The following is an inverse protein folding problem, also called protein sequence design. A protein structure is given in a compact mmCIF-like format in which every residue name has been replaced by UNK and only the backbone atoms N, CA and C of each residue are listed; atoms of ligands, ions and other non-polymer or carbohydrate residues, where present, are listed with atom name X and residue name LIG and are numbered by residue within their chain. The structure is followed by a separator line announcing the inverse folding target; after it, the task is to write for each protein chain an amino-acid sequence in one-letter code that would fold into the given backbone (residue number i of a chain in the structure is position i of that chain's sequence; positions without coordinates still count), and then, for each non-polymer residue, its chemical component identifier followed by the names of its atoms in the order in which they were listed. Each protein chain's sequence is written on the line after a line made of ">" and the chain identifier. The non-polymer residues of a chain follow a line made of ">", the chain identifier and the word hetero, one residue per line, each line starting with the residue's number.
data_IF_361074376525
#
_entry.id   IF_361074376525
#
_cell.length_a   1.000
_cell.length_b   1.000
_cell.length_c   1.000
_cell.angle_alpha   90.00
_cell.angle_beta   90.00
_cell.angle_gamma   90.00
#
_symmetry.space_group_name_H-M   'P 1'
#
loop_
_entity.id
_entity.type
_entity.pdbx_description
1 polymer ?
#
# COMPACT_ATOMS: atom_id res chain seq x y z
N UNK A 1 7.01 32.52 0.73
CA UNK A 1 7.26 31.51 -0.65
C UNK A 1 8.37 30.70 -0.81
N UNK A 2 8.27 29.47 -0.31
CA UNK A 2 9.66 28.83 -1.43
C UNK A 2 9.02 28.33 -2.22
N UNK A 3 9.67 28.60 -3.78
CA UNK A 3 9.12 27.81 -4.83
C UNK A 3 10.43 26.74 -4.74
N UNK A 4 9.88 25.80 -5.33
CA UNK A 4 11.00 24.39 -5.56
C UNK A 4 10.85 23.94 -7.04
N UNK A 5 11.19 24.02 -7.89
CA UNK A 5 11.54 23.82 -9.16
C UNK A 5 12.34 22.95 -9.27
N UNK A 6 11.89 21.41 -9.37
CA UNK A 6 13.33 20.15 -10.31
C UNK A 6 13.44 20.50 -11.22
N UNK A 7 14.37 20.97 -11.65
CA UNK A 7 14.88 20.68 -13.02
C UNK A 7 15.38 19.12 -13.35
N UNK A 8 15.17 18.28 -14.17
CA UNK A 8 15.70 16.84 -14.40
C UNK A 8 17.21 17.03 -15.25
N UNK A 9 18.06 16.91 -14.44
CA UNK A 9 19.18 16.69 -15.30
C UNK A 9 19.14 15.58 -16.00
N UNK A 10 19.73 15.69 -17.58
CA UNK A 10 20.05 14.31 -18.25
C UNK A 10 21.48 14.00 -17.99
N UNK A 11 21.10 12.47 -17.55
CA UNK A 11 22.25 12.00 -17.29
C UNK A 11 22.45 10.94 -18.36
N UNK A 12 23.31 10.13 -18.94
CA UNK A 12 23.67 9.44 -19.93
C UNK A 12 23.09 8.27 -19.39
N UNK A 13 23.49 7.58 -18.39
CA UNK A 13 22.88 6.29 -17.68
C UNK A 13 21.61 6.51 -16.94
N UNK A 14 20.67 5.72 -17.99
CA UNK A 14 19.14 5.36 -16.98
C UNK A 14 19.33 4.23 -16.19
N UNK A 15 20.24 4.41 -14.96
CA UNK A 15 19.84 3.21 -14.29
C UNK A 15 18.77 2.67 -13.10
N UNK A 16 18.48 2.07 -13.13
CA UNK A 16 17.15 1.82 -12.23
C UNK A 16 17.53 1.17 -10.78
N UNK A 17 17.13 1.17 -9.81
CA UNK A 17 17.42 0.22 -8.33
C UNK A 17 15.94 -0.63 -8.58
N UNK A 18 16.16 -1.74 -7.57
CA UNK A 18 15.22 -2.29 -6.94
C UNK A 18 14.98 -2.69 -5.07
N UNK A 19 14.12 -2.81 -4.98
CA UNK A 19 14.18 -2.71 -3.08
C UNK A 19 12.85 -3.67 -2.99
N UNK A 20 13.47 -4.74 -2.10
CA UNK A 20 13.02 -6.15 -1.98
C UNK A 20 12.27 -6.19 -0.14
N UNK A 21 10.66 -6.37 -0.52
CA UNK A 21 9.92 -6.20 0.52
C UNK A 21 9.41 -7.41 1.17
N UNK A 22 10.31 -8.42 1.84
CA UNK A 22 9.51 -9.41 2.71
C UNK A 22 8.04 -8.90 3.12
N UNK A 23 7.23 -9.73 2.75
CA UNK A 23 5.91 -9.89 3.81
C UNK A 23 5.80 -9.90 5.42
N UNK A 24 5.70 -9.02 5.98
CA UNK A 24 5.41 -9.18 7.40
C UNK A 24 7.22 -8.17 8.30
N UNK A 25 7.84 -8.27 7.07
CA UNK A 25 9.27 -7.40 7.19
C UNK A 25 10.50 -8.29 7.46
N UNK A 26 10.30 -9.49 7.47
CA UNK A 26 11.56 -10.49 7.66
C UNK A 26 11.24 -12.04 6.29
N UNK A 27 12.57 -12.47 5.72
CA UNK A 27 12.25 -13.72 5.50
C UNK A 27 12.91 -14.48 6.91
N UNK A 28 11.63 -15.54 6.84
CA UNK A 28 11.50 -16.56 7.74
C UNK A 28 12.23 -18.12 7.05
N UNK A 29 13.32 -18.70 8.48
CA UNK A 29 13.91 -19.62 7.87
C UNK A 29 12.69 -20.88 7.36
N UNK A 30 13.25 -21.78 6.25
CA UNK A 30 12.60 -22.59 5.99
C UNK A 30 10.67 -22.73 5.55
N UNK A 31 10.43 -21.23 5.91
CA UNK A 31 9.20 -20.90 5.53
C UNK A 31 8.94 -20.60 3.84
N UNK A 32 7.56 -20.36 3.73
CA UNK A 32 7.50 -19.77 1.95
C UNK A 32 7.04 -18.51 2.42
N UNK A 33 7.71 -17.55 2.05
CA UNK A 33 7.90 -16.14 2.53
C UNK A 33 7.34 -15.32 0.77
N UNK A 34 5.92 -14.54 0.80
CA UNK A 34 6.32 -13.69 -0.22
C UNK A 34 6.91 -12.30 -0.66
N UNK A 35 7.75 -11.93 -0.87
CA UNK A 35 8.77 -10.77 -1.77
C UNK A 35 7.64 -10.36 -2.07
N UNK A 36 7.65 -8.73 -1.91
CA UNK A 36 7.68 -8.00 -3.15
C UNK A 36 8.90 -7.26 -3.53
N UNK A 37 8.62 -6.56 -4.79
CA UNK A 37 9.91 -6.01 -5.50
C UNK A 37 9.39 -4.87 -5.49
N UNK A 38 10.13 -3.31 -5.90
CA UNK A 38 9.69 -2.02 -6.52
C UNK A 38 10.91 -1.78 -7.61
N UNK A 39 10.80 -1.36 -8.64
CA UNK A 39 11.74 -0.71 -9.56
C UNK A 39 11.73 0.60 -10.10
N UNK A 40 12.81 1.34 -9.73
CA UNK A 40 12.61 2.42 -10.05
C UNK A 40 13.61 3.30 -10.69
N UNK A 41 13.84 3.77 -11.59
CA UNK A 41 14.56 4.39 -12.78
C UNK A 41 15.21 5.22 -11.75
N UNK A 42 16.35 6.05 -12.13
CA UNK A 42 16.51 7.35 -11.70
C UNK A 42 16.07 8.77 -11.57
N UNK A 43 15.15 9.19 -12.30
CA UNK A 43 13.93 9.62 -12.30
C UNK A 43 12.72 9.40 -10.95
N UNK A 44 12.86 8.93 -10.58
CA UNK A 44 11.57 8.59 -9.84
C UNK A 44 10.61 7.44 -10.68
N UNK A 45 10.67 7.44 -11.87
CA UNK A 45 9.96 6.93 -12.40
C UNK A 45 9.58 5.28 -12.08
N UNK A 46 8.76 4.78 -12.75
CA UNK A 46 8.48 3.18 -12.47
C UNK A 46 9.12 1.97 -13.88
N UNK A 47 9.99 1.83 -13.27
CA UNK A 47 11.11 0.61 -14.51
C UNK A 47 10.47 -0.85 -14.34
N UNK A 48 10.10 -1.00 -15.51
CA UNK A 48 9.88 -2.24 -16.45
C UNK A 48 10.86 -3.21 -16.26
N UNK A 49 10.75 -4.60 -15.17
CA UNK A 49 11.77 -5.67 -15.34
C UNK A 49 11.14 -6.53 -15.44
N UNK A 50 11.99 -7.94 -15.56
CA UNK A 50 11.53 -9.12 -15.43
C UNK A 50 13.11 -9.81 -14.60
N UNK A 51 12.49 -10.52 -13.77
CA UNK A 51 13.92 -11.09 -12.54
C UNK A 51 13.36 -12.38 -12.42
N UNK A 52 15.22 -13.01 -12.20
CA UNK A 52 15.46 -13.93 -11.60
C UNK A 52 15.93 -14.50 -10.35
N UNK A 53 15.44 -14.90 -9.40
CA UNK A 53 16.03 -15.30 -8.13
C UNK A 53 16.91 -16.37 -8.21
N UNK A 54 18.04 -16.50 -7.97
CA UNK A 54 18.98 -17.45 -7.73
C UNK A 54 19.79 -17.90 -6.83
N UNK A 55 20.19 -19.12 -6.75
CA UNK A 55 20.60 -19.56 -5.30
C UNK A 55 22.70 -19.38 -5.30
N UNK A 56 22.99 -20.12 -4.57
CA UNK A 56 24.99 -19.58 -4.51
C UNK A 56 25.43 -20.17 -5.76
N UNK A 57 24.21 -21.54 -5.86
CA UNK A 57 24.96 -22.20 -7.41
C UNK A 57 24.71 -21.39 -8.51
N UNK A 58 23.72 -20.40 -8.75
CA UNK A 58 23.14 -19.78 -10.20
C UNK A 58 22.24 -20.68 -10.35
N UNK A 59 21.34 -21.13 -10.01
CA UNK A 59 20.52 -22.42 -10.61
C UNK A 59 19.23 -21.32 -10.09
N UNK A 60 18.16 -21.35 -10.90
CA UNK A 60 17.45 -20.83 -10.70
C UNK A 60 16.03 -21.06 -9.96
N UNK A 61 15.60 -20.43 -8.78
CA UNK A 61 14.79 -20.95 -7.98
C UNK A 61 13.32 -20.47 -8.26
N UNK A 62 13.16 -19.10 -9.00
CA UNK A 62 12.10 -18.47 -9.08
C UNK A 62 11.72 -17.32 -10.41
N UNK A 63 11.24 -17.03 -11.22
CA UNK A 63 11.47 -16.30 -12.02
C UNK A 63 9.89 -15.38 -12.40
N UNK A 64 10.18 -13.79 -12.37
CA UNK A 64 8.92 -13.06 -12.10
C UNK A 64 9.01 -11.77 -12.81
N UNK A 65 8.27 -10.56 -13.63
CA UNK A 65 8.62 -9.69 -13.95
C UNK A 65 7.20 -8.55 -13.05
N UNK A 66 7.75 -7.22 -13.08
CA UNK A 66 6.42 -5.82 -12.65
C UNK A 66 5.49 -6.19 -13.81
N UNK A 67 4.34 -5.85 -12.50
CA UNK A 67 2.66 -6.25 -13.24
C UNK A 67 2.23 -4.78 -12.90
N UNK A 68 2.66 -4.13 -12.14
CA UNK A 68 1.91 -2.38 -12.36
C UNK A 68 3.08 -1.12 -11.46
N UNK A 69 3.57 -0.66 -12.28
CA UNK A 69 4.22 1.02 -11.48
C UNK A 69 5.47 -0.03 -11.04
N UNK A 70 6.60 -0.53 -11.80
CA UNK A 70 7.96 -1.04 -10.86
C UNK A 70 7.77 -2.16 -9.98
N UNK A 71 6.31 -2.43 -9.83
CA UNK A 71 6.17 -3.52 -8.67
C UNK A 71 5.78 -4.81 -9.43
N UNK A 72 6.10 -5.76 -8.17
CA UNK A 72 5.68 -6.96 -8.49
C UNK A 72 6.27 -7.96 -7.09
N UNK A 73 5.91 -9.50 -7.15
CA UNK A 73 5.75 -10.37 -6.18
C UNK A 73 6.46 -11.85 -6.71
N UNK A 74 7.47 -12.20 -5.72
CA UNK A 74 7.74 -13.61 -5.93
C UNK A 74 7.41 -14.47 -4.06
N UNK A 75 7.61 -16.03 -4.62
CA UNK A 75 7.80 -16.64 -3.43
C UNK A 75 8.90 -17.18 -3.70
N UNK A 76 9.09 -17.41 -2.02
CA UNK A 76 10.43 -17.75 -1.75
C UNK A 76 10.36 -18.33 -0.23
N UNK A 77 11.02 -19.63 -0.22
CA UNK A 77 11.24 -20.51 0.38
C UNK A 77 12.91 -20.49 1.06
N UNK A 78 13.26 -19.71 2.01
CA UNK A 78 14.26 -19.37 2.39
C UNK A 78 14.79 -20.08 3.54
N UNK A 79 16.24 -20.09 3.05
CA UNK A 79 17.11 -20.95 4.34
C UNK A 79 18.36 -20.34 5.25
N UNK A 80 18.33 -20.29 6.70
CA UNK A 80 19.52 -19.44 7.28
C UNK A 80 21.07 -20.24 6.52
N UNK A 81 21.89 -18.75 6.10
CA UNK A 81 23.26 -19.11 5.77
C UNK A 81 23.49 -19.42 4.62
N UNK A 82 22.34 -19.36 3.53
CA UNK A 82 22.12 -18.92 1.99
C UNK A 82 22.18 -17.46 1.90
N UNK A 83 22.61 -17.43 0.90
CA UNK A 83 22.26 -16.14 0.04
C UNK A 83 21.40 -16.13 -1.40
N UNK A 84 20.90 -15.42 -1.51
CA UNK A 84 19.85 -15.37 -2.83
C UNK A 84 20.30 -13.72 -3.49
N UNK A 85 20.44 -14.09 -5.21
CA UNK A 85 21.10 -13.21 -5.63
C UNK A 85 19.53 -13.21 -6.56
N UNK A 86 19.26 -11.82 -7.34
CA UNK A 86 18.13 -11.63 -7.78
C UNK A 86 18.98 -10.93 -9.08
N UNK A 87 18.72 -11.40 -10.14
CA UNK A 87 19.17 -11.23 -11.79
C UNK A 87 18.23 -10.38 -12.46
N UNK A 88 18.35 -9.01 -12.61
CA UNK A 88 17.09 -8.76 -13.52
C UNK A 88 17.64 -7.98 -14.65
N UNK A 89 16.93 -7.99 -15.68
CA UNK A 89 16.71 -7.29 -17.16
C UNK A 89 15.54 -6.63 -17.00
N UNK A 90 16.04 -5.00 -17.45
CA UNK A 90 14.82 -4.21 -17.76
C UNK A 90 14.24 -4.25 -19.33
N UNK A 91 13.30 -3.31 -19.81
CA UNK A 91 13.23 -3.49 -20.84
C UNK A 91 14.29 -3.21 -22.25
N UNK A 92 14.90 -2.12 -21.91
CA UNK A 92 16.24 -1.77 -22.51
C UNK A 92 17.27 -3.14 -22.65
N UNK A 93 16.86 -4.22 -22.15
CA UNK A 93 18.04 -5.17 -22.20
C UNK A 93 18.95 -4.81 -21.37
N UNK A 94 18.94 -4.05 -19.90
CA UNK A 94 20.32 -3.82 -18.65
C UNK A 94 19.98 -4.78 -17.96
N UNK A 95 21.15 -5.28 -17.46
CA UNK A 95 21.46 -6.56 -16.63
C UNK A 95 21.78 -5.71 -15.46
N UNK A 96 21.43 -6.30 -14.35
CA UNK A 96 21.52 -5.82 -12.81
C UNK A 96 21.40 -6.44 -11.78
N UNK A 97 22.60 -7.21 -10.69
CA UNK A 97 22.38 -7.90 -9.89
C UNK A 97 22.10 -7.53 -8.80
N UNK A 98 21.03 -7.93 -7.66
CA UNK A 98 21.12 -7.27 -6.45
C UNK A 98 21.07 -8.71 -5.49
N UNK A 99 21.07 -8.16 -4.23
CA UNK A 99 21.49 -9.33 -3.13
C UNK A 99 19.81 -9.26 -2.28
N UNK A 100 19.08 -10.27 -2.03
CA UNK A 100 18.21 -10.13 -1.72
C UNK A 100 18.62 -9.86 0.45
N UNK A 101 17.50 -9.51 1.33
CA UNK A 101 17.79 -9.42 2.50
C UNK A 101 17.88 -10.50 2.84
N UNK A 102 19.20 -11.00 4.18
CA UNK A 102 19.55 -11.73 4.79
C UNK A 102 17.85 -12.39 5.72
N UNK A 103 18.54 -13.86 5.75
CA UNK A 103 17.19 -14.25 6.80
C UNK A 103 17.26 -14.13 8.31
N UNK A 104 16.54 -13.82 9.05
CA UNK A 104 16.62 -13.23 10.29
C UNK A 104 16.40 -14.40 11.26
N UNK A 105 17.60 -14.50 11.50
CA UNK A 105 17.67 -15.79 12.63
C UNK A 105 16.42 -15.85 13.87
N UNK A 106 16.61 -14.35 13.98
CA UNK A 106 16.00 -13.90 15.48
C UNK A 106 14.36 -14.03 15.17
N UNK A 107 13.78 -13.68 14.06
CA UNK A 107 12.83 -13.73 13.75
C UNK A 107 11.98 -15.26 13.45
N UNK A 108 11.21 -15.39 14.69
CA UNK A 108 10.50 -16.55 14.92
C UNK A 108 9.20 -16.93 14.21
N UNK A 109 8.73 -15.54 13.77
CA UNK A 109 6.71 -15.32 13.66
C UNK A 109 6.67 -14.21 12.68
N UNK A 110 5.94 -14.37 11.53
CA UNK A 110 5.42 -12.80 11.00
C UNK A 110 3.74 -13.23 10.43
N UNK A 111 3.41 -12.05 9.69
CA UNK A 111 2.35 -12.21 9.36
C UNK A 111 2.21 -12.37 7.46
N UNK A 112 1.28 -12.84 7.41
CA UNK A 112 1.00 -12.73 6.06
C UNK A 112 -0.65 -12.19 6.18
N UNK A 113 -0.96 -11.32 5.05
CA UNK A 113 -2.49 -10.64 5.20
C UNK A 113 -2.80 -11.02 3.45
N UNK A 114 -3.60 -11.56 3.27
CA UNK A 114 -5.02 -11.42 2.29
C UNK A 114 -5.82 -10.74 1.77
N UNK A 115 -5.98 -9.56 1.31
CA UNK A 115 -7.35 -9.50 1.28
C UNK A 115 -8.17 -9.77 0.01
N UNK A 116 -9.07 -10.36 0.48
CA UNK A 116 -10.09 -11.35 0.07
C UNK A 116 -10.98 -10.42 -1.01
N UNK A 117 -12.20 -10.94 -1.15
CA UNK A 117 -13.66 -9.67 -1.35
C UNK A 117 -13.87 -9.05 -0.26
N UNK A 118 -14.28 -10.20 0.96
CA UNK A 118 -15.11 -9.99 1.81
C UNK A 118 -14.75 -9.73 2.85
N UNK A 119 -13.03 -10.35 3.05
CA UNK A 119 -12.32 -10.10 4.19
C UNK A 119 -11.22 -9.99 4.11
N UNK A 120 -10.35 -9.82 5.66
CA UNK A 120 -8.97 -10.29 5.03
C UNK A 120 -8.79 -11.38 5.67
N UNK A 121 -7.69 -12.16 5.53
CA UNK A 121 -7.20 -13.25 5.80
C UNK A 121 -6.01 -13.17 6.28
N UNK A 122 -5.88 -13.27 7.71
CA UNK A 122 -4.72 -12.82 8.33
C UNK A 122 -4.24 -13.96 9.31
N UNK A 123 -2.71 -14.30 8.90
CA UNK A 123 -2.29 -15.44 8.98
C UNK A 123 -1.27 -15.55 9.92
N UNK A 124 -0.49 -16.32 10.47
CA UNK A 124 0.04 -16.64 11.47
C UNK A 124 1.55 -17.83 10.66
N UNK A 125 2.61 -16.99 10.06
CA UNK A 125 3.44 -17.87 10.03
C UNK A 125 4.84 -17.98 11.41
N UNK A 126 5.17 -19.32 11.30
CA UNK A 126 5.52 -19.77 12.64
C UNK A 126 6.70 -20.33 12.35
N UNK A 127 8.05 -20.51 12.80
CA UNK A 127 9.49 -21.34 12.69
C UNK A 127 9.26 -22.25 13.66
N UNK A 128 8.69 -21.69 14.84
CA UNK A 128 8.40 -22.47 15.76
C UNK A 128 7.02 -23.20 15.74
N UNK A 129 7.08 -24.48 16.37
CA UNK A 129 5.55 -25.22 16.48
C UNK A 129 4.93 -24.63 17.21
N UNK A 130 5.22 -23.77 18.37
CA UNK A 130 4.46 -22.98 19.58
C UNK A 130 5.50 -21.70 19.88
N UNK A 131 4.58 -20.55 19.55
CA UNK A 131 5.00 -19.55 20.77
C UNK A 131 5.40 -20.10 22.14
N UNK A 132 6.62 -19.11 22.04
CA UNK A 132 7.12 -19.51 23.65
C UNK A 132 6.48 -18.29 24.33
N UNK A 133 6.08 -17.25 23.94
CA UNK A 133 5.46 -16.49 24.87
C UNK A 133 4.00 -15.94 23.93
N UNK A 134 2.78 -15.47 24.51
CA UNK A 134 1.64 -14.63 24.24
C UNK A 134 2.07 -13.79 23.04
N UNK A 135 1.33 -13.97 22.11
CA UNK A 135 1.42 -13.04 20.70
C UNK A 135 -0.15 -12.42 20.72
N UNK A 136 -0.28 -10.91 20.36
CA UNK A 136 -1.08 -10.57 20.39
C UNK A 136 -1.71 -9.69 18.04
N UNK A 137 -2.38 -10.19 17.83
CA UNK A 137 -3.12 -9.28 16.85
C UNK A 137 -3.61 -8.30 16.80
N UNK A 138 -3.14 -7.17 16.51
CA UNK A 138 -4.05 -5.61 16.09
C UNK A 138 -3.63 -5.46 14.81
N UNK A 139 -5.82 -4.82 14.89
CA UNK A 139 -5.22 -3.98 13.65
C UNK A 139 -6.06 -2.84 14.12
N UNK A 140 -5.72 -1.82 13.19
CA UNK A 140 -6.30 -0.25 13.12
C UNK A 140 -6.03 0.63 12.16
N UNK A 141 -6.57 0.89 12.18
CA UNK A 141 -7.04 2.35 10.78
C UNK A 141 -7.08 3.55 11.56
N UNK A 142 -5.56 4.43 10.97
CA UNK A 142 -5.68 5.93 11.74
C UNK A 142 -5.46 6.42 12.91
N UNK A 143 -5.15 5.37 13.41
CA UNK A 143 -4.64 4.77 15.15
C UNK A 143 -5.78 4.77 15.62
N UNK A 144 -6.97 4.28 15.16
CA UNK A 144 -8.11 3.36 16.18
C UNK A 144 -8.11 2.37 15.83
N UNK A 145 -7.73 1.58 16.99
CA UNK A 145 -8.04 0.05 17.19
C UNK A 145 -9.26 -0.41 16.76
N UNK A 146 -9.08 -0.93 15.45
CA UNK A 146 -10.84 -1.62 15.40
C UNK A 146 -10.60 -3.72 15.81
N UNK A 147 -9.41 -3.91 15.83
CA UNK A 147 -9.47 -5.43 16.18
C UNK A 147 -8.37 -5.39 17.03
N UNK A 148 -8.51 -6.07 18.29
CA UNK A 148 -7.16 -6.36 18.82
C UNK A 148 -7.38 -8.28 19.72
N UNK A 149 -6.55 -9.14 19.55
CA UNK A 149 -6.71 -10.31 20.64
C UNK A 149 -5.62 -11.19 20.70
N UNK A 150 -5.73 -11.67 21.92
CA UNK A 150 -4.88 -12.82 21.74
C UNK A 150 -4.44 -13.81 20.72
N UNK A 151 -3.28 -14.07 20.34
CA UNK A 151 -3.22 -15.16 19.36
C UNK A 151 -3.57 -16.91 20.13
N UNK A 152 -4.46 -17.12 20.07
CA UNK A 152 -4.82 -18.51 20.74
C UNK A 152 -4.52 -20.00 19.84
N UNK A 153 -3.67 -20.81 20.15
CA UNK A 153 -3.44 -21.86 19.84
C UNK A 153 -4.31 -22.86 19.82
N UNK A 154 -5.13 -23.67 18.85
CA UNK A 154 -3.69 -23.81 17.37
C UNK A 154 -4.34 -22.92 16.18
N UNK A 155 -4.84 -22.22 16.98
CA UNK A 155 -5.83 -21.06 15.62
C UNK A 155 -4.44 -20.65 14.52
N UNK A 156 -4.13 -20.91 13.11
CA UNK A 156 -3.08 -20.18 12.81
C UNK A 156 -3.83 -19.20 11.53
N UNK A 157 -4.98 -18.85 11.84
CA UNK A 157 -5.49 -18.06 10.82
C UNK A 157 -6.82 -16.92 11.72
N UNK A 158 -7.16 -15.66 11.19
CA UNK A 158 -8.07 -15.35 11.50
C UNK A 158 -8.98 -14.75 10.03
N UNK A 159 -9.98 -14.93 10.05
CA UNK A 159 -10.90 -14.32 9.01
C UNK A 159 -11.72 -12.73 8.98
N UNK A 160 -11.19 -12.04 9.01
CA UNK A 160 -11.76 -10.80 9.77
C UNK A 160 -12.68 -9.81 8.35
N UNK A 161 -14.42 -9.53 8.49
CA UNK A 161 -15.29 -9.11 7.68
C UNK A 161 -14.26 -7.99 7.49
N UNK A 162 -14.21 -7.01 6.13
CA UNK A 162 -13.60 -5.95 5.88
C UNK A 162 -14.82 -5.29 6.41
N UNK A 163 -15.87 -5.19 6.58
CA UNK A 163 -17.18 -4.36 6.92
C UNK A 163 -17.50 -3.81 8.38
N UNK A 164 -16.41 -4.21 8.77
CA UNK A 164 -16.36 -3.87 10.08
C UNK A 164 -14.86 -2.84 10.09
N UNK A 165 -14.67 -2.75 9.42
CA UNK A 165 -12.91 -2.32 9.04
C UNK A 165 -13.10 -0.54 8.02
N UNK A 166 -12.81 0.64 8.87
CA UNK A 166 -13.24 1.76 7.88
C UNK A 166 -12.76 1.94 6.72
N UNK A 167 -12.72 2.54 5.40
CA UNK A 167 -12.58 2.28 4.68
C UNK A 167 -10.89 2.97 4.64
N UNK A 168 -10.12 2.30 3.86
CA UNK A 168 -8.77 3.02 4.13
C UNK A 168 -7.59 1.98 4.02
N UNK A 169 -6.18 2.31 4.23
CA UNK A 169 -5.37 1.76 4.84
C UNK A 169 -5.64 1.48 6.22
N UNK A 170 -5.30 -0.22 6.34
CA UNK A 170 -5.31 -1.07 7.72
C UNK A 170 -3.99 -1.19 8.01
N UNK A 171 -3.58 -1.16 9.52
CA UNK A 171 -2.23 -1.68 9.59
C UNK A 171 -2.61 -2.80 10.77
N UNK A 172 -2.08 -3.98 9.91
CA UNK A 172 -1.79 -5.39 10.88
C UNK A 172 -0.51 -5.57 11.41
N UNK A 173 -0.93 -5.65 12.64
CA UNK A 173 0.46 -6.09 13.92
C UNK A 173 0.60 -7.48 14.80
N UNK A 174 1.18 -7.86 14.43
CA UNK A 174 1.69 -8.95 15.56
C UNK A 174 2.73 -8.38 16.52
N UNK A 175 1.95 -8.44 18.04
CA UNK A 175 3.33 -7.91 18.44
C UNK A 175 3.25 -9.34 20.03
N UNK A 176 4.61 -9.06 20.58
CA UNK A 176 4.43 -9.60 21.55
C UNK A 176 3.94 -9.07 23.29
N UNK A 177 4.23 -9.80 24.17
CA UNK A 177 3.75 -9.49 25.32
C UNK A 177 4.32 -7.84 26.08
N UNK A 178 5.34 -7.74 25.09
CA UNK A 178 5.94 -6.16 25.72
C UNK A 178 5.22 -5.15 24.85
N UNK A 179 4.54 -5.28 23.74
CA UNK A 179 3.77 -4.50 22.96
C UNK A 179 4.77 -4.20 21.67
N UNK A 180 5.81 -5.24 21.74
CA UNK A 180 6.72 -4.90 20.39
C UNK A 180 6.37 -5.50 19.27
N UNK A 181 6.74 -4.63 18.32
CA UNK A 181 6.00 -5.13 16.89
C UNK A 181 7.22 -6.39 16.40
N UNK A 182 6.49 -7.47 16.51
CA UNK A 182 7.54 -8.45 15.83
C UNK A 182 7.04 -8.45 14.08
N UNK A 183 5.97 -8.66 13.84
CA UNK A 183 5.82 -8.36 11.91
C UNK A 183 4.51 -7.22 12.02
N UNK A 184 4.54 -6.25 11.34
CA UNK A 184 3.64 -5.51 9.99
C UNK A 184 3.61 -5.38 9.07
N UNK A 185 2.42 -5.55 8.20
CA UNK A 185 1.67 -5.91 7.50
C UNK A 185 0.15 -4.21 7.04
N UNK A 186 0.47 -3.70 6.02
CA UNK A 186 -0.37 -2.62 5.71
C UNK A 186 -1.23 -3.39 4.82
N UNK A 187 -2.78 -3.46 4.45
CA UNK A 187 -3.82 -3.90 4.01
C UNK A 187 -4.70 -2.66 3.36
N UNK A 188 -5.80 -2.78 2.16
CA UNK A 188 -6.45 -2.00 2.05
C UNK A 188 -8.36 -2.24 2.16
N UNK A 189 -8.67 -1.76 3.13
CA UNK A 189 -10.23 -2.06 3.48
C UNK A 189 -11.27 -0.90 2.34
N UNK A 190 -11.49 -1.60 1.45
CA UNK A 190 -12.92 -1.26 0.13
C UNK A 190 -14.20 -0.69 0.98
N UNK A 191 -14.49 -0.71 2.14
CA UNK A 191 -15.77 -1.03 2.74
C UNK A 191 -15.93 0.76 2.33
N UNK A 192 -16.40 0.78 1.37
CA UNK A 192 -16.78 2.24 1.42
C UNK A 192 -17.52 2.44 -0.06
N UNK A 193 -19.19 3.36 0.60
CA UNK A 193 -20.36 3.73 -0.87
C UNK A 193 -19.94 5.16 -0.71
N UNK A 194 -18.97 5.50 -2.05
CA UNK A 194 -19.46 7.20 -2.38
C UNK A 194 -20.64 7.19 -2.78
N UNK A 195 -20.85 8.81 -2.41
CA UNK A 195 -22.13 9.88 -2.33
C UNK A 195 -21.99 9.85 -4.33
N UNK A 196 -23.35 9.69 -4.54
CA UNK A 196 -23.09 10.51 -6.10
C UNK A 196 -23.73 11.81 -6.34
N UNK A 197 -22.64 12.25 -6.59
CA UNK A 197 -23.41 14.24 -7.10
C UNK A 197 -23.56 13.85 -8.69
N UNK A 198 -24.95 14.78 -8.61
CA UNK A 198 -25.42 14.99 -9.88
C UNK A 198 -25.14 16.15 -9.96
N UNK A 199 -24.52 16.99 -11.28
CA UNK A 199 -24.24 18.31 -11.43
C UNK A 199 -24.94 19.00 -13.21
N UNK A 200 -26.24 19.45 -12.66
CA UNK A 200 -26.31 20.09 -13.94
C UNK A 200 -26.67 21.19 -14.50
N UNK A 201 -25.96 21.99 -15.33
CA UNK A 201 -25.97 23.57 -15.90
C UNK A 201 -27.10 23.54 -16.63
N UNK A 202 -27.90 24.64 -15.83
CA UNK A 202 -29.47 24.89 -16.82
C UNK A 202 -28.89 26.02 -18.05
N UNK A 203 -29.37 25.46 -19.49
CA UNK A 203 -29.18 26.18 -20.24
C UNK A 203 -27.95 26.13 -21.01
N UNK A 204 -28.21 26.16 -22.47
CA UNK A 204 -26.81 26.75 -23.01
C UNK A 204 -25.96 28.05 -22.90
N UNK A 205 -24.75 28.09 -22.81
CA UNK A 205 -23.72 28.97 -22.08
C UNK A 205 -23.72 29.54 -23.83
N UNK A 206 -24.47 30.54 -24.00
CA UNK A 206 -24.42 31.28 -25.63
C UNK A 206 -23.59 32.23 -25.35
N UNK A 207 -23.59 33.17 -24.76
CA UNK A 207 -22.47 34.30 -24.51
C UNK A 207 -21.32 34.73 -23.54
N UNK A 208 -20.74 35.92 -23.75
CA UNK A 208 -19.35 35.47 -22.82
C UNK A 208 -19.84 36.39 -21.67
N UNK A 209 -19.64 36.46 -20.49
CA UNK A 209 -20.46 36.93 -19.46
C UNK A 209 -21.24 36.80 -19.03
N UNK A 210 -22.12 35.45 -19.26
CA UNK A 210 -23.87 35.10 -19.06
C UNK A 210 -23.59 34.56 -17.41
N UNK A 211 -24.83 34.57 -16.79
CA UNK A 211 -25.04 34.19 -15.90
C UNK A 211 -25.12 32.22 -15.68
N UNK A 212 -24.60 31.88 -14.69
CA UNK A 212 -24.41 30.09 -15.31
C UNK A 212 -25.10 29.27 -13.81
N UNK A 213 -26.36 28.59 -13.92
CA UNK A 213 -26.67 28.27 -12.85
C UNK A 213 -26.42 26.85 -12.62
N UNK A 214 -25.91 26.16 -11.94
CA UNK A 214 -25.71 25.11 -11.73
C UNK A 214 -26.20 24.11 -10.22
N UNK A 215 -26.99 23.42 -10.57
CA UNK A 215 -27.29 22.68 -9.75
C UNK A 215 -26.68 21.33 -9.28
N UNK A 216 -26.31 20.95 -7.74
CA UNK A 216 -25.74 19.97 -7.75
C UNK A 216 -26.41 19.51 -6.54
N UNK A 217 -26.91 17.74 -6.94
CA UNK A 217 -27.94 16.32 -5.95
C UNK A 217 -26.43 16.16 -5.69
N UNK A 218 -26.39 15.94 -4.11
CA UNK A 218 -25.77 14.47 -3.64
C UNK A 218 -26.93 13.60 -3.04
N UNK A 219 -26.64 11.85 -3.20
CA UNK A 219 -27.07 11.28 -3.10
C UNK A 219 -26.57 10.22 -2.36
N UNK A 220 -27.53 9.15 -2.15
CA UNK A 220 -27.03 7.71 -1.25
C UNK A 220 -27.01 6.74 -2.61
N UNK A 221 -26.16 5.47 -2.51
CA UNK A 221 -26.32 4.75 -3.28
C UNK A 221 -27.98 4.05 -3.45
N UNK A 222 -28.92 4.50 -3.26
CA UNK A 222 -30.32 4.02 -2.88
C UNK A 222 -30.92 5.22 -3.05
N UNK A 223 -29.95 6.65 -3.90
CA UNK A 223 -31.19 7.62 -4.34
C UNK A 223 -31.55 8.29 -3.00
N UNK A 224 -31.28 8.41 -1.99
CA UNK A 224 -31.65 9.12 -1.07
C UNK A 224 -31.29 10.66 -0.78
N UNK A 225 -31.42 11.96 -0.50
CA UNK A 225 -30.77 12.83 -0.49
C UNK A 225 -29.56 12.97 0.54
N UNK A 226 -28.73 13.58 0.43
CA UNK A 226 -28.01 13.22 1.51
C UNK A 226 -27.35 15.08 1.59
N UNK A 227 -27.73 15.28 3.02
CA UNK A 227 -26.71 16.60 3.41
C UNK A 227 -25.37 16.65 3.54
N UNK A 228 -24.40 17.43 3.06
CA UNK A 228 -22.67 17.81 3.33
C UNK A 228 -22.47 19.14 3.12
N UNK A 229 -21.44 19.04 3.26
CA UNK A 229 -20.67 20.56 2.83
C UNK A 229 -19.49 19.74 1.89
N UNK A 230 -20.19 20.77 0.57
CA UNK A 230 -19.09 20.49 -0.36
C UNK A 230 -18.35 21.88 -0.59
N UNK A 231 -16.81 21.68 -1.75
CA UNK A 231 -15.88 22.86 -2.17
C UNK A 231 -16.03 22.28 -4.14
N UNK A 232 -16.51 23.65 -4.04
CA UNK A 232 -17.05 23.87 -5.74
C UNK A 232 -15.36 24.52 -5.88
N UNK A 233 -14.88 24.33 -7.16
CA UNK A 233 -13.82 24.49 -8.13
C UNK A 233 -14.51 24.73 -9.79
N UNK A 234 -14.66 25.85 -9.94
CA UNK A 234 -14.39 26.28 -11.57
C UNK A 234 -13.37 26.62 -12.27
N UNK A 235 -12.68 25.80 -13.34
CA UNK A 235 -11.61 26.39 -14.08
C UNK A 235 -12.31 26.63 -15.80
N UNK A 236 -11.29 27.18 -16.57
CA UNK A 236 -11.47 27.35 -17.72
C UNK A 236 -10.81 25.76 -18.33
N UNK A 237 -11.83 25.17 -19.01
CA UNK A 237 -11.52 23.62 -19.27
C UNK A 237 -10.47 23.35 -20.98
N UNK A 238 -9.77 25.05 -21.02
CA UNK A 238 -8.98 25.48 -22.45
C UNK A 238 -7.82 24.87 -21.94
N UNK A 239 -7.87 25.41 -20.19
CA UNK A 239 -6.45 25.40 -19.76
C UNK A 239 -5.97 24.51 -18.77
N UNK A 240 -7.25 24.04 -18.30
CA UNK A 240 -7.39 22.68 -17.15
C UNK A 240 -7.79 21.67 -17.78
N UNK A 241 -7.03 20.15 -17.23
CA UNK A 241 -7.20 19.44 -17.60
C UNK A 241 -7.60 18.99 -16.66
N UNK A 242 -8.62 17.99 -16.04
CA UNK A 242 -9.32 16.89 -15.27
C UNK A 242 -7.93 16.25 -14.89
N UNK A 243 -7.46 16.25 -13.83
CA UNK A 243 -6.64 15.20 -13.31
C UNK A 243 -7.71 13.84 -12.48
N UNK A 244 -7.94 13.17 -13.74
CA UNK A 244 -8.78 12.08 -13.46
C UNK A 244 -7.70 10.66 -12.74
N UNK A 245 -6.21 11.27 -12.64
CA UNK A 245 -5.77 10.60 -11.61
C UNK A 245 -5.78 10.37 -10.33
N UNK A 246 -6.01 11.40 -10.08
CA UNK A 246 -5.83 12.05 -8.10
C UNK A 246 -6.88 13.02 -7.87
N UNK A 247 -7.93 12.18 -7.13
CA UNK A 247 -8.98 12.53 -6.72
C UNK A 247 -9.56 12.83 -5.25
N UNK A 248 -10.35 13.07 -4.40
CA UNK A 248 -10.69 13.00 -3.13
C UNK A 248 -10.87 11.51 -2.29
N UNK A 249 -10.91 10.60 -3.13
CA UNK A 249 -10.87 9.43 -2.46
C UNK A 249 -9.62 8.85 -2.35
N UNK A 250 -9.17 9.18 -3.83
CA UNK A 250 -7.60 8.59 -3.88
C UNK A 250 -6.58 9.24 -2.74
N UNK A 251 -7.14 11.20 -2.45
CA UNK A 251 -6.21 11.58 -1.52
C UNK A 251 -6.77 10.89 -0.23
N UNK A 252 -8.19 10.86 0.07
CA UNK A 252 -8.24 10.46 1.93
C UNK A 252 -8.46 9.20 1.73
N UNK A 253 -7.75 8.44 1.16
CA UNK A 253 -8.22 6.88 1.46
C UNK A 253 -7.22 5.87 1.27
N UNK A 254 -6.01 6.83 0.19
CA UNK A 254 -4.69 6.05 -0.05
C UNK A 254 -3.48 6.98 0.99
N UNK A 255 -3.50 8.27 -0.57
CA UNK A 255 -1.86 9.05 -0.46
C UNK A 255 -2.18 9.86 0.51
N UNK A 256 -2.87 10.20 1.86
CA UNK A 256 -2.80 11.15 2.82
C UNK A 256 -2.17 10.12 3.82
N UNK A 257 -2.66 8.83 3.91
CA UNK A 257 -2.05 7.71 4.71
C UNK A 257 -0.62 6.83 4.26
N UNK A 258 0.03 7.11 3.04
CA UNK A 258 1.17 6.76 2.58
C UNK A 258 2.35 8.02 2.28
N UNK A 259 3.40 7.41 2.68
CA UNK A 259 4.54 8.13 2.41
C UNK A 259 5.01 7.83 0.77
N UNK A 260 5.05 8.94 0.29
CA UNK A 260 6.17 9.31 -0.70
C UNK A 260 4.96 9.33 -2.24
N UNK A 261 5.54 9.65 -3.78
CA UNK A 261 4.49 9.87 -4.72
C UNK A 261 3.75 8.16 -4.87
N UNK A 262 2.47 8.63 -4.86
CA UNK A 262 1.76 7.25 -5.50
C UNK A 262 1.26 7.67 -7.05
N UNK A 263 1.42 6.75 -8.12
CA UNK A 263 1.91 7.06 -9.34
C UNK A 263 0.53 6.47 -9.69
N UNK A 264 -0.58 7.58 -10.44
CA UNK A 264 -2.21 7.15 -11.00
C UNK A 264 -2.82 6.50 -9.38
N UNK A 265 -2.94 7.55 -8.94
CA UNK A 265 -3.64 6.60 -7.67
C UNK A 265 -4.99 6.68 -7.69
N UNK A 266 -5.87 6.96 -8.83
CA UNK A 266 -7.28 6.66 -8.98
C UNK A 266 -7.35 5.31 -9.39
N UNK A 267 -6.39 4.87 -10.12
CA UNK A 267 -5.99 3.81 -10.77
C UNK A 267 -6.88 2.58 -9.47
N UNK A 268 -6.45 2.79 -8.77
CA UNK A 268 -6.36 1.72 -7.22
C UNK A 268 -8.11 1.72 -7.10
N UNK A 269 -8.89 2.85 -7.28
CA UNK A 269 -10.14 2.72 -7.08
C UNK A 269 -11.16 2.22 -8.02
N UNK A 270 -10.62 1.87 -9.19
CA UNK A 270 -11.60 1.00 -9.88
C UNK A 270 -12.22 -0.38 -9.23
N UNK A 271 -13.08 -0.11 -9.04
CA UNK A 271 -14.21 -1.44 -7.93
C UNK A 271 -14.21 -2.58 -8.63
N UNK A 272 -13.92 -2.99 -9.89
CA UNK A 272 -14.55 -3.66 -10.83
C UNK A 272 -13.29 -4.60 -11.44
N UNK A 273 -11.94 -4.09 -11.29
CA UNK A 273 -10.90 -4.49 -11.28
C UNK A 273 -10.36 -5.20 -10.46
N UNK A 274 -10.28 -6.82 -11.23
CA UNK A 274 -9.11 -7.57 -10.31
C UNK A 274 -7.68 -7.56 -10.29
N UNK A 275 -7.60 -6.69 -11.37
CA UNK A 275 -6.09 -6.14 -11.61
C UNK A 275 -5.85 -4.73 -10.46
N UNK A 276 -6.82 -4.08 -10.52
CA UNK A 276 -6.27 -2.56 -9.75
C UNK A 276 -6.33 -3.43 -8.21
N UNK A 277 -7.44 -4.53 -8.01
CA UNK A 277 -7.05 -4.82 -6.36
C UNK A 277 -6.08 -5.77 -6.11
N UNK A 278 -5.38 -6.40 -7.07
CA UNK A 278 -3.91 -7.16 -6.85
C UNK A 278 -2.94 -5.84 -6.82
N UNK A 279 -3.12 -4.93 -7.39
CA UNK A 279 -2.47 -4.05 -7.24
C UNK A 279 -2.20 -3.58 -6.35
N UNK A 280 -3.27 -2.96 -5.75
CA UNK A 280 -3.15 -1.73 -4.41
C UNK A 280 -2.72 -2.87 -3.21
N UNK A 281 -2.98 -4.28 -3.72
CA UNK A 281 -2.60 -5.17 -2.27
C UNK A 281 -0.82 -4.68 -2.81
N UNK A 282 -0.04 -4.96 -3.93
CA UNK A 282 1.01 -5.03 -4.32
C UNK A 282 1.64 -3.58 -3.69
N UNK A 283 0.88 -2.58 -4.01
CA UNK A 283 1.38 -1.36 -3.13
C UNK A 283 1.13 -1.31 -1.41
N UNK A 284 0.35 -1.84 -1.11
CA UNK A 284 0.45 -2.07 0.40
C UNK A 284 1.63 -2.94 1.03
N UNK A 285 2.33 -4.02 0.30
CA UNK A 285 3.47 -4.70 0.43
C UNK A 285 4.86 -3.95 -0.24
N UNK A 286 4.73 -2.59 -0.93
CA UNK A 286 6.08 -1.86 -1.12
C UNK A 286 5.68 -0.62 -0.23
N UNK A 287 5.14 -0.52 0.55
CA UNK A 287 5.32 0.62 1.47
C UNK A 287 5.70 0.50 2.81
N UNK A 288 6.34 1.25 3.35
CA UNK A 288 6.94 0.71 4.86
C UNK A 288 7.23 2.01 5.64
N UNK A 289 6.19 2.81 5.18
CA UNK A 289 6.46 4.20 5.87
C UNK A 289 4.69 4.05 6.56
N UNK A 290 4.67 4.58 7.84
CA UNK A 290 3.42 4.97 8.44
C UNK A 290 3.13 6.03 8.94
N UNK A 291 2.08 6.30 8.98
CA UNK A 291 1.64 7.50 9.67
C UNK A 291 1.71 7.53 11.22
N UNK A 292 0.94 5.80 11.31
CA UNK A 292 1.23 6.25 13.36
C UNK A 292 1.38 5.16 13.78
N UNK A 293 2.78 5.54 14.43
CA UNK A 293 3.50 4.50 15.26
C UNK A 293 2.93 4.02 16.14
N UNK A 294 2.04 3.06 16.53
CA UNK A 294 1.12 2.44 17.13
C UNK A 294 2.48 1.67 18.20
N UNK A 295 3.54 1.54 18.14
CA UNK A 295 4.42 0.51 19.08
C UNK A 295 5.17 1.56 20.12
N UNK A 296 5.30 3.04 19.38
CA UNK A 296 5.32 4.14 20.44
C UNK A 296 4.41 4.39 21.13
N UNK A 297 3.24 4.45 20.53
CA UNK A 297 1.80 4.97 21.47
C UNK A 297 1.72 3.52 22.65
N UNK A 298 1.53 2.26 22.05
CA UNK A 298 1.35 1.42 23.49
C UNK A 298 2.38 1.81 24.32
N UNK A 299 3.72 2.12 23.83
CA UNK A 299 5.30 1.91 24.65
C UNK A 299 4.96 3.11 25.67
N UNK A 300 4.05 3.86 25.45
CA UNK A 300 4.17 5.65 25.79
C UNK A 300 4.79 6.72 25.30
N UNK A 301 5.84 5.91 24.50
CA UNK A 301 6.42 7.15 24.23
C UNK A 301 6.49 7.63 22.85
N UNK A 302 5.12 7.82 22.39
CA UNK A 302 4.54 8.67 21.40
C UNK A 302 4.02 10.51 21.71
N UNK A 303 5.34 11.06 21.35
CA UNK A 303 4.96 12.55 21.37
C UNK A 303 3.74 12.84 20.62
N UNK A 304 2.77 13.84 20.92
CA UNK A 304 1.55 14.19 20.42
C UNK A 304 2.23 15.70 19.69
N UNK A 305 2.66 15.52 18.24
CA UNK A 305 2.75 17.31 18.00
C UNK A 305 2.02 17.88 18.26
N UNK A 306 2.36 19.15 18.59
CA UNK A 306 1.54 20.35 18.76
C UNK A 306 1.27 21.17 17.69
N UNK A 307 0.15 21.05 17.62
CA UNK A 307 -0.63 21.90 16.03
C UNK A 307 -0.29 23.04 16.61
N UNK A 308 0.69 23.51 15.77
CA UNK A 308 1.18 25.86 15.75
C UNK A 308 -1.08 25.53 15.39
N UNK A 309 -1.08 26.87 15.92
CA UNK A 309 -2.38 27.39 15.96
C UNK A 309 -1.79 28.39 14.76
N UNK A 310 -2.67 28.41 13.82
CA UNK A 310 -2.19 29.28 12.52
C UNK A 310 -3.50 30.13 12.71
#
# INVERSE_FOLDING_TARGET
>A
NVYRRFLPMATRNEEYDVTFYPEGGYLLNGLECRVAFKAMGRTGNAATISLDVVDEAGEIITSTRTLHEGMGTFMLTPEIGKTYLVKCTDEFGRNREFKLPPVNAKALHGLRVDALRDNFRVSLLSVAESPSEPLYLVAHVRGAIIFSEEWKEPQKKYLLPKQYFPAGVVQFLLLNQNGQALSERLAFSDSYTPAICDLTVNGPITKKRESISVNASLQDINQRPLKGVYSVSVVDGKFASVDSCYNILSHLLLASELKGNIQSPGFYFKKESTSARSCLDLLMLTQDWKRYDLTAIIQGKYKIPVLEKH
#
